data_IF_373775306057
#
_entry.id   IF_373775306057
#
_cell.length_a   1.000
_cell.length_b   1.000
_cell.length_c   1.000
_cell.angle_alpha   90.00
_cell.angle_beta   90.00
_cell.angle_gamma   90.00
#
_symmetry.space_group_name_H-M   'P 1'
#
loop_
_entity.id
_entity.type
_entity.pdbx_description
1 polymer ?
#
# COMPACT_ATOMS: atom_id res chain seq x y z
N UNK A 1 5.97 9.38 11.90
CA UNK A 1 5.93 9.12 10.07
C UNK A 1 5.61 10.60 10.29
N UNK A 2 4.19 11.09 9.92
CA UNK A 2 3.90 12.26 9.71
C UNK A 2 3.91 13.71 10.69
N UNK A 3 3.96 13.33 11.79
CA UNK A 3 4.53 14.54 12.65
C UNK A 3 6.04 15.13 12.29
N UNK A 4 6.97 14.29 12.21
CA UNK A 4 8.63 14.54 11.76
C UNK A 4 8.43 14.91 10.55
N UNK A 5 7.53 14.51 9.99
CA UNK A 5 7.79 15.22 8.45
C UNK A 5 7.43 16.77 8.52
N UNK A 6 6.31 16.73 9.35
CA UNK A 6 5.68 18.26 9.17
C UNK A 6 6.71 18.99 10.03
N UNK A 7 7.26 18.77 11.30
CA UNK A 7 8.39 19.46 11.77
C UNK A 7 9.39 19.99 11.36
N UNK A 8 9.74 19.23 10.17
CA UNK A 8 11.06 19.18 9.90
C UNK A 8 10.63 20.15 8.14
N UNK A 9 9.76 20.10 7.70
CA UNK A 9 9.65 20.70 6.29
C UNK A 9 8.77 22.26 6.87
N UNK A 10 8.17 22.50 7.90
CA UNK A 10 7.45 23.55 7.81
C UNK A 10 7.67 24.43 8.74
N UNK A 11 8.36 25.58 8.15
CA UNK A 11 8.73 27.38 8.90
C UNK A 11 7.65 27.68 9.84
N UNK A 12 8.23 27.46 11.52
CA UNK A 12 7.55 27.74 12.28
C UNK A 12 8.39 29.38 12.95
N UNK A 13 7.66 30.13 13.98
CA UNK A 13 8.39 30.77 14.87
C UNK A 13 8.86 30.14 15.68
N UNK A 14 10.03 30.63 16.83
CA UNK A 14 10.43 30.39 18.15
C UNK A 14 9.72 30.10 19.17
N UNK A 15 8.43 30.83 18.94
CA UNK A 15 7.62 30.54 20.07
C UNK A 15 6.73 29.50 20.01
N UNK A 16 6.60 29.05 18.66
CA UNK A 16 5.79 28.05 18.07
C UNK A 16 6.30 26.72 18.27
N UNK A 17 7.85 26.65 17.85
CA UNK A 17 8.69 25.39 18.22
C UNK A 17 8.63 24.91 19.66
N UNK A 18 8.99 26.07 20.59
CA UNK A 18 8.61 26.08 21.60
C UNK A 18 7.54 25.15 22.12
N UNK A 19 6.58 25.33 21.83
CA UNK A 19 5.57 24.59 22.13
C UNK A 19 4.94 23.50 21.61
N UNK A 20 5.65 23.13 20.49
CA UNK A 20 5.69 22.11 19.10
C UNK A 20 6.37 20.73 20.50
N UNK A 21 7.72 21.26 20.97
CA UNK A 21 8.71 20.71 21.29
C UNK A 21 7.96 19.78 22.90
N UNK A 22 7.41 21.07 23.56
CA UNK A 22 6.69 20.38 24.59
C UNK A 22 6.04 19.39 24.56
N UNK A 23 5.30 19.58 23.64
CA UNK A 23 3.82 18.90 23.28
C UNK A 23 4.57 17.35 22.78
N UNK A 24 5.25 17.15 21.88
CA UNK A 24 6.47 16.24 21.65
C UNK A 24 6.63 15.60 22.85
N UNK A 25 7.39 16.20 23.80
CA UNK A 25 7.96 15.76 25.20
C UNK A 25 7.19 15.11 25.59
N UNK A 26 5.48 15.43 25.74
CA UNK A 26 4.47 15.05 26.26
C UNK A 26 4.10 13.52 25.50
N UNK A 27 3.82 13.83 24.56
CA UNK A 27 3.33 12.25 23.52
C UNK A 27 4.71 11.18 23.48
N UNK A 28 5.67 11.85 23.78
CA UNK A 28 7.04 10.54 24.22
C UNK A 28 6.47 9.87 25.65
N UNK A 29 6.43 10.51 26.89
CA UNK A 29 6.20 10.70 27.63
C UNK A 29 4.73 9.58 28.24
N UNK A 30 3.76 9.96 27.42
CA UNK A 30 2.40 9.29 27.23
C UNK A 30 2.56 7.94 26.56
N UNK A 31 3.46 7.84 25.82
CA UNK A 31 3.70 6.53 24.93
C UNK A 31 4.58 5.86 25.85
N UNK A 32 5.54 5.76 26.36
CA UNK A 32 6.36 4.82 27.13
C UNK A 32 5.49 5.00 28.55
N UNK A 33 4.71 5.01 29.16
CA UNK A 33 3.44 5.59 29.95
C UNK A 33 2.60 4.42 29.10
N UNK A 34 2.99 4.18 27.91
CA UNK A 34 1.34 2.99 27.26
C UNK A 34 0.11 3.64 27.34
N UNK A 35 -0.17 4.99 27.16
CA UNK A 35 -1.30 5.97 27.51
C UNK A 35 -1.35 6.33 25.93
N UNK A 36 -1.85 5.89 24.67
CA UNK A 36 -1.47 5.82 23.20
C UNK A 36 -2.59 6.88 22.75
N UNK A 37 -3.34 7.06 23.69
CA UNK A 37 -4.31 7.81 23.07
C UNK A 37 -3.99 9.63 23.62
N UNK A 38 -3.53 9.59 25.20
CA UNK A 38 -2.74 10.68 25.23
C UNK A 38 -2.01 11.20 24.27
N UNK A 39 -1.28 10.05 23.90
CA UNK A 39 0.30 10.32 23.09
C UNK A 39 -0.55 11.06 21.59
N UNK A 40 -1.46 10.46 21.06
CA UNK A 40 -1.99 10.75 19.84
C UNK A 40 -2.46 12.20 20.14
N UNK A 41 -3.52 12.52 21.06
CA UNK A 41 -4.16 13.90 21.60
C UNK A 41 -2.16 14.69 21.00
N UNK A 42 -1.52 14.79 21.99
CA UNK A 42 -0.53 15.33 21.67
C UNK A 42 0.61 16.15 20.72
N UNK A 43 0.29 14.71 20.00
CA UNK A 43 0.78 14.38 18.52
C UNK A 43 -0.04 15.56 17.50
N UNK A 44 -1.35 15.73 17.90
CA UNK A 44 -2.23 16.07 17.19
C UNK A 44 -2.01 17.39 17.38
N UNK A 45 -2.39 18.01 18.09
CA UNK A 45 -2.09 19.42 18.88
C UNK A 45 -1.14 19.78 18.43
N UNK A 46 0.09 19.34 18.26
CA UNK A 46 1.56 19.98 17.97
C UNK A 46 1.32 20.04 16.05
N UNK A 47 1.00 19.08 15.77
CA UNK A 47 0.35 19.14 14.00
C UNK A 47 -0.58 20.56 13.78
N UNK A 48 -1.46 20.49 14.74
CA UNK A 48 -2.08 21.70 14.80
C UNK A 48 -1.47 23.22 14.77
N UNK A 49 -0.74 23.12 15.82
CA UNK A 49 0.04 24.49 16.05
C UNK A 49 1.11 24.64 14.99
N UNK A 50 1.93 23.51 14.07
CA UNK A 50 2.64 23.69 13.22
C UNK A 50 2.04 24.13 11.78
N UNK A 51 0.46 23.97 11.42
CA UNK A 51 -0.16 24.77 10.55
C UNK A 51 -1.07 25.82 11.32
N UNK A 52 -0.97 26.70 11.80
CA UNK A 52 -1.44 27.55 12.27
C UNK A 52 -3.31 27.35 12.66
N UNK A 53 -3.54 26.55 13.03
CA UNK A 53 -4.75 26.21 12.92
C UNK A 53 -5.18 25.98 14.63
N UNK A 54 -6.27 26.47 15.12
CA UNK A 54 -6.87 27.15 16.67
C UNK A 54 -7.30 25.27 16.64
N UNK A 55 -7.00 25.09 18.10
CA UNK A 55 -7.08 23.83 18.82
C UNK A 55 -8.63 24.26 19.68
N UNK A 56 -9.89 24.31 19.02
CA UNK A 56 -11.02 24.47 19.13
C UNK A 56 -11.21 22.87 19.89
N UNK A 57 -12.64 23.00 20.87
CA UNK A 57 -13.05 22.45 21.55
C UNK A 57 -14.00 20.85 20.83
N UNK A 58 -14.34 21.83 19.57
CA UNK A 58 -14.90 20.82 18.22
C UNK A 58 -13.87 19.88 17.68
N UNK A 59 -12.66 20.85 17.52
CA UNK A 59 -11.46 19.96 16.63
C UNK A 59 -11.02 19.18 17.48
N UNK A 60 -10.78 19.28 19.07
CA UNK A 60 -10.31 18.34 19.94
C UNK A 60 -11.25 17.61 20.05
N UNK A 61 -12.66 17.41 20.23
CA UNK A 61 -13.47 15.98 20.03
C UNK A 61 -13.38 15.73 18.66
N UNK A 62 -13.20 16.19 17.64
CA UNK A 62 -12.99 15.16 16.24
C UNK A 62 -11.88 14.34 16.41
N UNK A 63 -10.48 15.05 16.90
CA UNK A 63 -9.43 14.22 16.67
C UNK A 63 -9.42 13.53 17.48
N UNK A 64 -10.54 13.01 18.94
CA UNK A 64 -10.64 12.07 20.03
C UNK A 64 -11.50 10.98 19.27
N UNK A 65 -12.51 11.41 18.21
CA UNK A 65 -13.50 10.45 17.54
C UNK A 65 -12.68 9.60 16.63
N UNK A 66 -13.33 8.24 16.87
CA UNK A 66 -13.40 7.30 16.20
C UNK A 66 -14.41 7.06 15.30
N UNK A 67 -14.34 6.53 14.00
CA UNK A 67 -15.74 6.27 13.38
C UNK A 67 -15.69 4.31 12.53
N UNK A 68 -16.37 4.05 13.34
CA UNK A 68 -16.50 2.43 12.12
C UNK A 68 -17.54 2.01 12.06
N UNK A 69 -17.53 1.55 10.70
CA UNK A 69 -18.76 0.93 10.05
C UNK A 69 -18.88 -0.45 10.62
N UNK A 70 -19.93 -1.45 10.16
CA UNK A 70 -20.11 -2.85 10.52
C UNK A 70 -19.12 -3.04 9.42
N UNK A 71 -19.45 -2.90 8.01
CA UNK A 71 -18.60 -2.78 7.24
C UNK A 71 -18.47 -1.98 5.67
N UNK A 72 -18.27 -2.28 4.85
CA UNK A 72 -17.14 -1.00 3.21
C UNK A 72 -18.58 -1.35 2.28
N UNK A 73 -19.06 -2.81 2.48
CA UNK A 73 -19.85 -3.46 1.12
C UNK A 73 -20.70 -3.27 1.46
N UNK A 74 -22.48 -2.46 0.81
CA UNK A 74 -23.68 -2.74 0.54
C UNK A 74 -24.44 -2.77 -0.65
N UNK A 75 -25.33 -3.44 -0.55
CA UNK A 75 -26.36 -3.50 -1.18
C UNK A 75 -27.37 -2.41 -0.87
N UNK A 76 -28.36 -2.28 -2.07
CA UNK A 76 -29.55 -1.16 -1.81
C UNK A 76 -30.12 -1.79 -0.84
N UNK A 77 -30.83 -0.71 0.13
CA UNK A 77 -31.34 -1.06 0.84
C UNK A 77 -30.76 -1.77 1.75
N UNK A 78 -29.89 -2.05 2.09
CA UNK A 78 -29.01 -2.78 3.69
C UNK A 78 -29.04 -1.01 4.91
N UNK A 79 -28.62 -1.97 5.56
CA UNK A 79 -28.59 -0.59 7.27
C UNK A 79 -27.06 -0.67 7.22
N UNK A 80 -26.89 0.31 7.33
CA UNK A 80 -25.27 0.50 7.83
C UNK A 80 -25.48 1.26 9.63
N UNK A 81 -24.53 0.40 9.99
CA UNK A 81 -24.22 0.53 11.54
C UNK A 81 -23.48 1.96 11.89
N UNK A 82 -23.08 2.75 12.21
CA UNK A 82 -21.86 3.44 12.06
C UNK A 82 -21.98 3.66 14.08
N UNK A 83 -21.42 3.05 14.35
CA UNK A 83 -20.16 3.25 15.74
C UNK A 83 -19.41 4.14 16.28
N UNK A 84 -19.19 5.33 16.91
CA UNK A 84 -19.22 5.92 17.56
C UNK A 84 -18.29 6.08 18.74
N UNK A 85 -16.35 6.19 18.74
CA UNK A 85 -15.76 5.79 20.19
C UNK A 85 -15.04 6.95 19.92
N UNK A 86 -13.72 7.09 21.33
CA UNK A 86 -13.23 7.85 21.55
C UNK A 86 -12.15 7.30 21.75
N UNK A 87 -10.80 8.02 21.43
CA UNK A 87 -9.49 6.97 21.69
C UNK A 87 -8.58 7.97 22.84
N UNK A 88 -9.12 8.93 23.04
CA UNK A 88 -8.50 10.11 24.38
C UNK A 88 -9.72 10.91 24.75
N UNK A 89 -9.96 11.33 26.21
CA UNK A 89 -10.83 12.48 26.52
C UNK A 89 -10.32 13.66 26.33
N UNK A 90 -11.09 14.27 25.69
CA UNK A 90 -11.01 15.68 25.26
C UNK A 90 -10.73 17.06 26.94
N UNK A 91 -9.97 17.63 26.94
CA UNK A 91 -9.37 18.53 28.11
C UNK A 91 -10.37 19.33 28.19
N UNK A 92 -11.61 20.15 26.80
CA UNK A 92 -12.37 20.87 27.18
C UNK A 92 -13.86 20.02 26.78
N UNK A 93 -14.36 20.05 27.41
CA UNK A 93 -15.88 19.37 27.18
C UNK A 93 -16.71 19.80 26.50
N UNK A 94 -17.34 19.74 25.00
CA UNK A 94 -18.58 20.60 24.78
C UNK A 94 -19.83 20.27 25.34
N UNK A 95 -20.01 22.08 25.27
CA UNK A 95 -21.29 21.71 26.40
C UNK A 95 -22.54 21.33 25.74
N UNK A 96 -23.41 20.21 26.43
CA UNK A 96 -25.01 20.22 25.90
C UNK A 96 -24.78 19.04 25.11
N UNK A 97 -26.07 18.85 24.29
CA UNK A 97 -26.32 17.61 23.36
C UNK A 97 -25.93 17.73 22.24
N UNK A 98 -25.42 17.05 21.69
CA UNK A 98 -25.14 17.07 19.82
C UNK A 98 -26.34 16.53 18.91
N UNK A 99 -26.64 17.66 17.98
CA UNK A 99 -27.74 16.89 17.18
C UNK A 99 -26.36 16.58 15.42
N UNK A 100 -26.88 15.94 14.83
CA UNK A 100 -26.45 15.71 13.45
C UNK A 100 -27.42 15.33 12.00
N UNK A 101 -26.46 14.70 11.80
CA UNK A 101 -27.04 13.88 10.22
C UNK A 101 -25.40 13.22 9.64
N UNK A 102 -26.49 11.59 9.03
CA UNK A 102 -25.98 10.83 8.13
C UNK A 102 -26.08 11.48 6.54
N UNK A 103 -24.97 11.60 5.61
CA UNK A 103 -25.29 11.74 4.49
C UNK A 103 -24.11 10.93 3.65
N UNK A 104 -24.65 10.36 2.54
CA UNK A 104 -24.28 9.63 1.37
C UNK A 104 -24.26 10.78 0.14
N UNK A 105 -22.73 10.67 -0.54
CA UNK A 105 -22.39 11.54 -1.17
C UNK A 105 -21.55 11.04 -2.35
N UNK A 106 -22.25 10.93 -3.81
CA UNK A 106 -21.05 10.90 -5.09
C UNK A 106 -20.47 11.77 -5.62
N UNK A 107 -19.95 12.17 -7.14
CA UNK A 107 -19.68 12.60 -7.64
C UNK A 107 -20.48 13.96 -7.90
N UNK A 108 -21.95 13.41 -7.93
CA UNK A 108 -22.70 14.16 -8.58
C UNK A 108 -23.72 14.60 -7.92
N UNK A 109 -23.99 14.11 -6.42
CA UNK A 109 -25.36 14.12 -5.86
C UNK A 109 -25.07 13.86 -4.08
N UNK A 110 -25.41 14.94 -3.19
CA UNK A 110 -25.34 14.16 -1.96
C UNK A 110 -26.89 13.76 -1.70
N UNK A 111 -26.85 12.77 -0.50
CA UNK A 111 -28.24 12.37 -0.28
C UNK A 111 -28.13 12.33 1.07
N UNK A 112 -29.08 12.87 1.94
CA UNK A 112 -29.44 12.80 3.32
C UNK A 112 -30.06 11.34 3.52
N UNK A 113 -29.20 10.96 4.46
CA UNK A 113 -30.10 9.26 5.04
C UNK A 113 -30.69 9.57 6.67
N UNK A 114 -30.39 10.64 7.44
CA UNK A 114 -30.79 10.68 9.14
C UNK A 114 -30.20 11.67 9.34
N UNK A 115 -31.69 11.89 10.29
CA UNK A 115 -31.11 13.37 11.38
C UNK A 115 -31.08 12.37 12.79
N UNK A 116 -30.14 13.44 13.56
CA UNK A 116 -30.65 13.05 15.06
C UNK A 116 -30.57 13.74 15.61
N UNK A 117 -30.69 13.64 16.73
CA UNK A 117 -30.89 14.59 18.21
C UNK A 117 -30.40 13.99 19.59
N UNK A 118 -29.70 14.62 20.49
CA UNK A 118 -30.00 14.68 21.90
C UNK A 118 -28.52 13.57 22.00
N UNK A 119 -27.58 13.06 21.24
CA UNK A 119 -26.22 12.73 21.60
C UNK A 119 -25.23 13.57 22.46
N UNK A 120 -25.02 12.64 23.69
CA UNK A 120 -23.87 12.94 24.31
C UNK A 120 -22.77 13.21 23.67
N UNK A 121 -21.59 14.23 24.35
CA UNK A 121 -20.36 14.48 23.40
C UNK A 121 -19.08 13.71 24.09
N UNK A 122 -19.61 12.64 24.98
CA UNK A 122 -18.73 11.71 25.44
C UNK A 122 -18.98 10.49 25.10
N UNK A 123 -17.90 9.71 24.00
CA UNK A 123 -17.95 8.66 23.69
C UNK A 123 -16.95 7.24 23.97
N UNK A 124 -16.58 7.91 25.34
CA UNK A 124 -15.81 6.50 26.12
C UNK A 124 -16.76 5.52 26.16
N UNK A 125 -18.16 5.34 26.01
CA UNK A 125 -18.89 4.92 25.75
C UNK A 125 -19.30 4.49 24.29
N UNK A 126 -19.15 3.52 22.95
CA UNK A 126 -19.74 3.72 22.14
C UNK A 126 -20.99 3.45 21.84
N UNK A 127 -21.39 5.20 20.88
CA UNK A 127 -22.92 4.92 20.96
C UNK A 127 -23.19 4.69 19.03
N UNK A 128 -24.12 3.58 18.76
CA UNK A 128 -24.32 3.13 17.29
C UNK A 128 -25.67 4.31 16.84
N UNK A 129 -25.69 4.37 15.61
CA UNK A 129 -26.68 4.99 15.01
C UNK A 129 -26.25 4.16 13.73
N UNK A 130 -27.61 3.32 13.54
CA UNK A 130 -28.41 3.25 11.72
C UNK A 130 -28.80 4.04 10.81
N UNK A 131 -28.43 3.85 9.69
CA UNK A 131 -28.94 4.37 8.89
C UNK A 131 -29.15 3.71 7.44
N UNK A 132 -30.25 3.76 6.76
CA UNK A 132 -31.11 3.01 5.53
C UNK A 132 -29.68 3.51 4.39
N UNK A 133 -29.80 2.45 3.78
CA UNK A 133 -28.90 2.49 2.61
C UNK A 133 -30.04 2.55 1.31
N UNK A 134 -30.03 3.72 0.77
CA UNK A 134 -31.19 3.94 0.05
C UNK A 134 -30.47 2.68 -1.75
N UNK A 135 -31.79 2.93 -2.32
CA UNK A 135 -31.52 2.58 -3.62
C UNK A 135 -31.37 3.12 -4.86
N UNK A 136 -29.74 3.15 -4.70
CA UNK A 136 -28.31 4.08 -5.29
C UNK A 136 -27.77 2.77 -6.96
N UNK A 137 -27.12 3.55 -7.53
CA UNK A 137 -26.39 2.48 -9.14
C UNK A 137 -25.06 2.20 -7.81
N UNK A 138 -24.54 0.85 -8.12
CA UNK A 138 -23.36 1.01 -8.13
C UNK A 138 -22.13 1.31 -8.37
N UNK A 139 -21.66 1.75 -7.16
CA UNK A 139 -20.45 2.90 -6.90
C UNK A 139 -20.16 2.98 -5.75
N UNK A 140 -18.59 3.97 -5.58
CA UNK A 140 -18.13 4.38 -4.53
C UNK A 140 -18.85 5.52 -4.19
N UNK A 141 -18.99 5.58 -3.27
CA UNK A 141 -19.70 6.92 -2.24
C UNK A 141 -19.14 7.13 -0.89
N UNK A 142 -19.31 8.27 -0.49
CA UNK A 142 -18.62 8.89 0.76
C UNK A 142 -19.66 8.65 1.85
N UNK A 143 -19.85 7.94 2.78
CA UNK A 143 -20.39 8.12 4.01
C UNK A 143 -20.23 9.59 4.77
N UNK A 144 -20.90 10.27 5.48
CA UNK A 144 -20.68 11.11 6.09
C UNK A 144 -21.36 11.65 7.25
N UNK A 145 -20.94 11.02 8.86
CA UNK A 145 -21.38 11.61 10.08
C UNK A 145 -21.13 13.58 10.14
N UNK A 146 -21.99 14.35 10.46
CA UNK A 146 -22.05 15.62 10.67
C UNK A 146 -22.28 15.46 11.84
N UNK A 147 -21.94 16.18 12.93
CA UNK A 147 -22.16 16.37 14.33
C UNK A 147 -21.92 18.12 14.50
N UNK A 148 -23.58 18.38 15.21
CA UNK A 148 -23.54 19.67 14.86
C UNK A 148 -23.20 19.98 16.45
N UNK A 149 -22.43 20.78 17.25
CA UNK A 149 -22.29 21.49 18.81
C UNK A 149 -23.25 22.28 18.85
N UNK A 150 -23.82 22.89 19.97
CA UNK A 150 -24.82 23.94 20.27
C UNK A 150 -23.72 25.33 19.84
N UNK A 151 -22.84 25.25 20.35
CA UNK A 151 -21.70 26.49 20.12
C UNK A 151 -20.07 26.01 19.40
N UNK A 152 -19.78 26.46 18.45
CA UNK A 152 -18.57 25.89 17.89
C UNK A 152 -18.66 25.23 16.14
N UNK A 153 -17.83 24.74 16.15
CA UNK A 153 -17.69 24.28 14.47
C UNK A 153 -17.93 22.85 14.30
N UNK A 154 -18.55 22.99 13.13
CA UNK A 154 -19.32 21.52 12.61
C UNK A 154 -17.90 20.34 12.95
N UNK A 155 -18.62 18.99 12.94
CA UNK A 155 -17.61 17.67 13.13
C UNK A 155 -18.12 16.97 11.83
N UNK A 156 -17.20 16.59 11.25
CA UNK A 156 -17.56 16.31 9.64
C UNK A 156 -16.52 15.05 9.96
N UNK A 157 -17.34 13.87 9.68
CA UNK A 157 -16.45 12.54 9.43
C UNK A 157 -16.91 11.78 7.93
N UNK A 158 -15.86 11.78 7.39
CA UNK A 158 -16.23 11.03 5.89
C UNK A 158 -15.80 9.62 6.26
N UNK A 159 -16.52 8.90 5.31
CA UNK A 159 -15.60 7.18 5.71
C UNK A 159 -16.92 6.80 4.10
N UNK A 160 -15.22 6.27 3.07
CA UNK A 160 -15.77 5.56 1.80
C UNK A 160 -16.27 4.06 1.98
N UNK A 161 -17.72 3.80 1.24
CA UNK A 161 -18.22 3.22 1.26
C UNK A 161 -18.72 2.53 -0.12
N UNK A 162 -18.43 1.26 -0.90
CA UNK A 162 -19.33 0.67 -1.76
C UNK A 162 -20.40 0.36 -1.68
N UNK A 163 -21.47 0.87 -2.74
CA UNK A 163 -22.61 0.65 -3.25
C UNK A 163 -22.79 -0.81 -4.33
N UNK A 164 -22.72 -1.85 -4.21
CA UNK A 164 -22.85 -2.88 -5.21
C UNK A 164 -23.68 -4.42 -4.77
N UNK A 165 -24.68 -4.46 -5.63
CA UNK A 165 -25.97 -5.39 -5.40
C UNK A 165 -25.13 -6.50 -5.80
N UNK A 166 -25.48 -7.39 -4.62
CA UNK A 166 -25.04 -8.58 -4.86
C UNK A 166 -23.58 -9.14 -4.82
N UNK A 167 -22.76 -8.42 -4.15
CA UNK A 167 -21.26 -8.47 -3.92
C UNK A 167 -20.45 -9.48 -3.51
N UNK A 168 -21.76 -9.38 -2.09
CA UNK A 168 -21.33 -9.98 -0.72
C UNK A 168 -21.74 -11.84 -1.17
N UNK A 169 -22.76 -11.45 -1.70
CA UNK A 169 -22.70 -13.18 -2.41
C UNK A 169 -22.26 -13.54 -2.82
N UNK A 170 -22.06 -12.79 -3.97
CA UNK A 170 -20.76 -13.33 -5.28
C UNK A 170 -19.64 -14.04 -4.67
N UNK A 171 -18.70 -13.02 -3.90
CA UNK A 171 -18.04 -13.34 -2.90
C UNK A 171 -17.96 -14.66 -2.46
N UNK A 172 -19.13 -14.57 -1.94
CA UNK A 172 -19.56 -16.00 -0.82
C UNK A 172 -19.50 -17.43 -2.05
N UNK A 173 -19.89 -17.41 -2.93
CA UNK A 173 -20.50 -18.20 -3.99
C UNK A 173 -19.09 -18.60 -4.51
N UNK A 174 -18.12 -17.26 -4.95
CA UNK A 174 -16.74 -17.66 -5.71
C UNK A 174 -16.10 -18.65 -5.06
N UNK A 175 -15.99 -18.37 -3.41
CA UNK A 175 -15.02 -19.01 -2.63
C UNK A 175 -15.18 -20.66 -2.66
N UNK A 176 -17.10 -20.35 -2.46
CA UNK A 176 -17.53 -21.92 -2.21
C UNK A 176 -16.89 -23.06 -3.90
N UNK A 177 -17.17 -21.94 -5.12
CA UNK A 177 -16.54 -22.95 -6.22
C UNK A 177 -15.04 -22.55 -6.26
N UNK A 178 -14.26 -21.77 -5.78
CA UNK A 178 -13.06 -21.87 -5.46
C UNK A 178 -12.77 -23.12 -5.17
N UNK A 179 -13.22 -24.04 -4.43
CA UNK A 179 -12.89 -24.88 -2.99
C UNK A 179 -12.86 -26.48 -4.58
N UNK A 180 -14.48 -26.26 -4.69
CA UNK A 180 -14.66 -27.53 -5.46
C UNK A 180 -13.90 -27.75 -6.59
N UNK A 181 -13.47 -26.67 -7.28
CA UNK A 181 -12.28 -26.46 -8.31
C UNK A 181 -11.34 -26.77 -8.34
N UNK A 182 -10.64 -26.57 -7.24
CA UNK A 182 -9.18 -27.00 -6.32
C UNK A 182 -9.42 -28.43 -6.11
N UNK A 183 -10.28 -28.71 -5.22
CA UNK A 183 -10.56 -30.11 -5.02
C UNK A 183 -10.68 -31.06 -6.19
N UNK A 184 -11.35 -30.85 -7.85
CA UNK A 184 -11.48 -31.54 -9.05
C UNK A 184 -10.58 -31.66 -9.46
N UNK A 185 -9.30 -30.07 -9.37
CA UNK A 185 -7.98 -30.29 -10.35
C UNK A 185 -6.65 -31.51 -9.48
N UNK A 186 -7.08 -31.55 -8.31
CA UNK A 186 -6.33 -32.46 -7.98
C UNK A 186 -6.59 -33.53 -7.59
N UNK A 187 -7.95 -34.00 -7.78
CA UNK A 187 -8.73 -35.09 -8.09
C UNK A 187 -8.26 -35.69 -9.81
N UNK A 188 -7.94 -34.92 -10.36
CA UNK A 188 -7.67 -35.02 -12.25
C UNK A 188 -6.02 -34.98 -12.47
N UNK A 189 -5.22 -34.51 -11.52
CA UNK A 189 -3.87 -34.75 -11.27
C UNK A 189 -3.60 -33.23 -12.69
N UNK A 190 -4.08 -32.36 -12.67
CA UNK A 190 -4.35 -31.60 -13.40
C UNK A 190 -3.77 -30.16 -12.68
N UNK A 191 -2.22 -30.14 -11.82
CA UNK A 191 -1.90 -29.07 -11.20
C UNK A 191 -1.08 -28.07 -12.25
N UNK A 192 -1.25 -27.93 -13.14
CA UNK A 192 -1.15 -26.82 -14.38
C UNK A 192 -2.18 -25.56 -14.13
N UNK A 193 -2.94 -25.54 -13.69
CA UNK A 193 -3.82 -24.51 -13.50
C UNK A 193 -4.44 -24.16 -11.98
N UNK A 194 -3.44 -25.26 -11.07
CA UNK A 194 -3.64 -24.84 -9.50
C UNK A 194 -3.33 -23.73 -8.99
N UNK A 195 -2.27 -23.05 -9.79
CA UNK A 195 -1.65 -21.84 -9.13
C UNK A 195 -2.73 -20.49 -9.37
N UNK A 196 -3.67 -20.98 -9.97
CA UNK A 196 -4.60 -19.80 -10.59
C UNK A 196 -5.39 -19.51 -9.27
N UNK A 197 -5.82 -20.94 -8.57
CA UNK A 197 -6.97 -20.51 -7.74
C UNK A 197 -6.61 -19.54 -6.57
N UNK A 198 -5.13 -19.29 -6.14
CA UNK A 198 -5.08 -18.62 -4.91
C UNK A 198 -5.43 -16.95 -5.26
N UNK A 199 -5.41 -16.91 -6.39
CA UNK A 199 -5.59 -15.71 -7.29
C UNK A 199 -7.23 -15.38 -6.85
N UNK A 200 -7.86 -16.23 -7.22
CA UNK A 200 -9.63 -16.53 -7.26
C UNK A 200 -9.72 -16.33 -5.73
N UNK A 201 -9.33 -16.76 -4.73
CA UNK A 201 -9.30 -16.95 -3.19
C UNK A 201 -8.94 -15.56 -2.92
N UNK A 202 -8.16 -14.85 -3.29
CA UNK A 202 -7.97 -13.52 -2.85
C UNK A 202 -8.74 -12.51 -3.19
N UNK A 203 -8.88 -12.41 -4.69
CA UNK A 203 -10.32 -11.51 -4.81
C UNK A 203 -11.23 -12.01 -4.56
N UNK A 204 -11.85 -13.48 -3.94
CA UNK A 204 -13.33 -13.22 -3.35
C UNK A 204 -13.28 -13.18 -1.93
N UNK A 205 -11.59 -13.12 -1.32
CA UNK A 205 -11.77 -12.55 0.33
C UNK A 205 -11.60 -10.82 0.16
N UNK A 206 -11.41 -10.39 -0.48
CA UNK A 206 -11.29 -8.70 -0.44
C UNK A 206 -12.75 -8.16 -0.03
N UNK A 207 -13.56 -8.73 -0.52
CA UNK A 207 -15.18 -8.35 -0.02
C UNK A 207 -14.82 -8.25 1.49
N UNK A 208 -14.73 -9.25 2.31
CA UNK A 208 -14.24 -9.69 3.18
C UNK A 208 -13.30 -8.48 4.11
N UNK A 209 -11.86 -8.26 3.63
CA UNK A 209 -11.05 -7.30 3.82
C UNK A 209 -11.39 -5.80 3.93
N UNK A 210 -12.54 -5.57 2.67
CA UNK A 210 -12.93 -4.16 2.75
C UNK A 210 -13.98 -4.14 4.34
N UNK A 211 -14.64 -4.99 4.51
CA UNK A 211 -15.71 -5.05 4.96
C UNK A 211 -14.91 -4.87 6.80
N UNK A 212 -14.11 -5.98 6.72
CA UNK A 212 -12.90 -5.83 8.30
C UNK A 212 -12.05 -4.68 8.44
N UNK A 213 -12.34 -3.61 6.95
CA UNK A 213 -11.26 -2.58 7.29
C UNK A 213 -9.43 -2.94 7.15
N UNK A 214 -9.32 -4.33 6.33
CA UNK A 214 -8.30 -4.81 6.34
C UNK A 214 -7.67 -3.52 4.84
N UNK A 215 -8.79 -3.63 4.02
CA UNK A 215 -8.40 -3.31 2.47
C UNK A 215 -9.16 -2.16 2.44
N UNK A 216 -8.73 -0.98 2.03
CA UNK A 216 -9.28 0.31 1.62
C UNK A 216 -10.00 -0.17 0.21
N UNK A 217 -11.23 0.44 -0.18
CA UNK A 217 -11.94 0.41 -1.36
C UNK A 217 -11.45 1.69 -2.07
N UNK A 218 -10.68 2.39 -1.93
CA UNK A 218 -10.67 3.60 -2.76
C UNK A 218 -9.23 3.16 -3.48
N UNK A 219 -8.32 2.27 -2.71
CA UNK A 219 -7.12 1.80 -3.78
C UNK A 219 -7.14 0.64 -4.25
N UNK A 220 -8.47 0.01 -4.16
CA UNK A 220 -8.71 -1.68 -4.59
C UNK A 220 -9.78 -1.26 -5.58
N UNK A 221 -10.17 -2.04 -6.52
CA UNK A 221 -11.09 -2.36 -7.22
C UNK A 221 -11.30 -3.69 -6.81
N UNK A 222 -12.93 -3.84 -5.74
CA UNK A 222 -13.26 -5.19 -5.02
C UNK A 222 -14.16 -5.34 -6.27
N UNK A 223 -14.82 -4.74 -6.89
CA UNK A 223 -16.35 -5.25 -7.91
C UNK A 223 -15.24 -5.88 -8.97
N UNK A 224 -14.35 -5.41 -9.48
CA UNK A 224 -13.74 -5.65 -10.53
C UNK A 224 -12.84 -7.04 -10.12
N UNK A 225 -11.82 -7.01 -9.16
CA UNK A 225 -11.38 -8.26 -9.11
C UNK A 225 -12.83 -9.77 -8.86
N UNK A 226 -13.77 -9.19 -8.46
CA UNK A 226 -14.81 -10.44 -8.19
C UNK A 226 -15.62 -10.98 -9.31
N UNK A 227 -15.79 -9.91 -10.02
CA UNK A 227 -15.80 -10.34 -11.68
C UNK A 227 -14.74 -10.62 -12.48
N UNK A 228 -14.13 -10.66 -12.18
CA UNK A 228 -12.62 -11.27 -12.63
C UNK A 228 -12.08 -12.79 -12.47
N UNK A 229 -12.36 -12.73 -11.05
CA UNK A 229 -12.12 -13.86 -10.21
C UNK A 229 -13.52 -15.23 -10.45
N UNK A 230 -14.48 -14.75 -11.11
CA UNK A 230 -15.63 -16.11 -11.80
C UNK A 230 -15.52 -15.91 -13.37
N UNK A 231 -14.57 -15.14 -13.56
CA UNK A 231 -14.27 -15.53 -15.36
C UNK A 231 -12.88 -16.53 -15.20
N UNK A 232 -12.16 -16.16 -14.56
CA UNK A 232 -10.99 -16.77 -13.68
C UNK A 232 -11.52 -18.25 -13.62
N UNK A 233 -12.34 -18.73 -12.71
CA UNK A 233 -12.63 -20.17 -12.77
C UNK A 233 -13.65 -20.61 -13.89
N UNK A 234 -14.03 -19.74 -15.00
CA UNK A 234 -14.71 -20.30 -15.81
C UNK A 234 -13.91 -20.43 -17.10
N UNK A 235 -12.92 -20.19 -16.76
CA UNK A 235 -11.73 -21.05 -17.82
C UNK A 235 -10.58 -21.52 -17.17
N UNK A 236 -10.71 -21.90 -15.85
CA UNK A 236 -9.73 -23.19 -15.14
C UNK A 236 -11.02 -24.01 -15.29
N UNK A 237 -12.41 -24.37 -15.44
CA UNK A 237 -13.20 -25.38 -15.42
C UNK A 237 -13.29 -25.80 -16.96
N UNK A 238 -13.19 -24.86 -17.96
CA UNK A 238 -12.57 -25.31 -19.28
C UNK A 238 -11.36 -26.17 -19.45
N UNK A 239 -10.44 -25.89 -18.73
CA UNK A 239 -8.73 -26.71 -18.89
C UNK A 239 -8.43 -25.36 -19.84
N UNK A 240 -8.38 -24.23 -19.47
CA UNK A 240 -8.06 -22.57 -20.26
C UNK A 240 -6.87 -21.99 -19.19
N UNK A 241 -5.27 -22.09 -19.37
CA UNK A 241 -4.69 -21.08 -18.42
C UNK A 241 -5.36 -19.51 -18.55
N UNK A 242 -6.00 -19.30 -17.52
CA UNK A 242 -6.36 -18.12 -17.13
C UNK A 242 -5.49 -16.56 -17.35
N UNK A 243 -4.03 -16.61 -17.63
CA UNK A 243 -3.01 -16.23 -17.66
C UNK A 243 -2.67 -15.79 -19.15
N UNK A 244 -2.92 -16.80 -19.85
CA UNK A 244 -2.27 -16.96 -21.01
C UNK A 244 -2.60 -15.59 -22.02
N UNK A 245 -3.50 -15.68 -22.57
CA UNK A 245 -3.84 -14.30 -22.75
C UNK A 245 -4.01 -12.88 -22.18
N UNK A 246 -4.02 -12.66 -20.96
CA UNK A 246 -3.92 -11.44 -20.29
C UNK A 246 -2.52 -10.62 -20.71
N UNK A 247 -3.19 -9.15 -20.82
CA UNK A 247 -2.55 -8.38 -21.30
C UNK A 247 -2.79 -6.85 -20.07
N UNK A 248 -1.65 -5.59 -19.61
CA UNK A 248 -2.19 -4.76 -19.18
C UNK A 248 -1.78 -4.48 -17.65
N UNK A 249 -2.57 -4.51 -16.80
CA UNK A 249 -2.13 -4.08 -15.33
C UNK A 249 -3.18 -4.99 -14.64
N UNK A 250 -2.56 -6.75 -13.69
CA UNK A 250 -3.18 -7.95 -13.58
C UNK A 250 -2.89 -7.55 -12.23
N UNK A 251 -3.77 -8.01 -11.24
CA UNK A 251 -4.04 -7.97 -10.05
C UNK A 251 -3.68 -9.72 -9.57
N UNK A 252 -2.90 -10.35 -8.80
CA UNK A 252 -2.94 -11.94 -9.07
C UNK A 252 -2.74 -11.98 -7.60
N UNK A 253 -2.67 -13.61 -7.14
CA UNK A 253 -2.02 -14.14 -5.91
C UNK A 253 -1.50 -15.61 -6.20
N UNK A 254 -0.55 -15.72 -4.89
CA UNK A 254 -0.06 -16.86 -4.92
C UNK A 254 0.12 -18.03 -3.54
N UNK A 255 0.04 -19.06 -3.26
CA UNK A 255 -0.11 -19.46 -1.65
C UNK A 255 1.34 -20.05 -1.49
N UNK A 256 1.71 -18.95 -0.45
CA UNK A 256 3.05 -19.13 0.21
C UNK A 256 3.39 -20.42 0.84
N UNK A 257 4.24 -21.31 0.30
CA UNK A 257 5.19 -22.31 1.26
C UNK A 257 5.27 -22.22 2.37
N UNK A 258 5.61 -20.83 2.93
CA UNK A 258 6.13 -20.60 4.36
C UNK A 258 5.11 -20.74 5.53
N UNK A 259 3.56 -20.36 4.80
CA UNK A 259 3.07 -20.40 5.98
C UNK A 259 1.38 -20.22 5.45
N UNK A 260 1.23 -21.31 4.08
CA UNK A 260 0.05 -21.49 3.42
C UNK A 260 -0.89 -20.19 3.28
N UNK A 261 -0.20 -19.31 3.31
CA UNK A 261 -0.82 -18.15 3.45
C UNK A 261 -1.25 -17.39 1.59
N UNK A 262 -2.75 -16.80 1.48
CA UNK A 262 -2.22 -16.30 -0.03
C UNK A 262 -1.73 -14.94 0.22
N UNK A 263 -0.73 -15.00 -0.64
CA UNK A 263 -0.03 -13.73 -0.86
C UNK A 263 -0.16 -13.06 -2.34
N UNK A 264 -0.62 -11.46 -2.19
CA UNK A 264 -1.13 -11.01 -3.53
C UNK A 264 0.17 -10.06 -4.21
N UNK A 265 0.29 -10.11 -5.24
CA UNK A 265 0.98 -9.28 -6.42
C UNK A 265 0.54 -8.67 -7.05
N UNK A 266 0.67 -7.25 -7.85
CA UNK A 266 0.05 -6.90 -9.06
C UNK A 266 1.43 -6.91 -10.03
N UNK A 267 1.43 -6.78 -11.26
CA UNK A 267 1.88 -6.99 -12.49
C UNK A 267 1.66 -6.32 -13.84
N UNK A 268 1.87 -5.91 -14.32
CA UNK A 268 1.86 -5.40 -16.09
C UNK A 268 2.25 -6.33 -16.74
N UNK A 269 1.86 -6.50 -17.91
CA UNK A 269 2.16 -7.27 -19.35
C UNK A 269 2.10 -6.69 -20.26
N UNK A 270 2.93 -6.15 -20.99
CA UNK A 270 2.93 -5.34 -22.51
C UNK A 270 1.95 -5.83 -23.34
N UNK A 271 1.27 -5.02 -24.08
CA UNK A 271 0.12 -5.10 -25.01
C UNK A 271 0.78 -5.77 -26.23
N UNK A 272 1.70 -5.74 -26.43
CA UNK A 272 2.97 -6.81 -27.15
C UNK A 272 3.37 -7.36 -27.01
N UNK A 273 3.32 -8.52 -25.95
CA UNK A 273 4.04 -9.24 -25.17
C UNK A 273 3.54 -10.54 -26.43
N UNK A 274 4.89 -11.18 -26.64
CA UNK A 274 4.97 -12.61 -27.41
C UNK A 274 5.14 -13.47 -26.03
N UNK A 275 4.70 -14.74 -26.10
CA UNK A 275 5.36 -15.95 -25.18
C UNK A 275 6.58 -16.61 -26.24
N UNK A 276 6.75 -16.08 -27.48
CA UNK A 276 8.14 -16.94 -28.35
C UNK A 276 8.84 -15.94 -27.60
N UNK A 277 9.05 -14.89 -27.51
CA UNK A 277 10.39 -13.80 -27.19
C UNK A 277 10.74 -13.98 -25.24
N UNK A 278 12.15 -13.75 -25.11
CA UNK A 278 12.16 -13.23 -24.10
C UNK A 278 12.03 -12.22 -23.50
N UNK A 279 11.50 -12.02 -22.01
CA UNK A 279 11.22 -10.36 -22.11
C UNK A 279 11.68 -9.70 -20.24
N UNK A 280 12.37 -8.67 -20.52
CA UNK A 280 12.90 -8.32 -19.34
C UNK A 280 12.01 -7.93 -18.20
N UNK A 281 12.37 -7.91 -16.91
CA UNK A 281 11.44 -7.95 -15.70
C UNK A 281 12.08 -7.12 -15.10
N UNK A 282 11.31 -6.18 -14.25
CA UNK A 282 11.41 -5.11 -13.23
C UNK A 282 10.24 -6.01 -12.34
N UNK A 283 11.24 -6.39 -10.62
CA UNK A 283 11.05 -6.16 -9.97
C UNK A 283 10.54 -4.83 -8.47
N UNK A 284 9.42 -4.72 -8.44
CA UNK A 284 9.07 -2.92 -8.03
C UNK A 284 8.85 -3.04 -6.22
N UNK A 285 9.71 -2.74 -5.54
CA UNK A 285 8.95 -2.80 -3.71
C UNK A 285 8.50 -1.95 -3.59
N UNK A 286 7.77 -1.60 -2.83
CA UNK A 286 6.34 -0.40 -2.45
C UNK A 286 7.52 -0.12 -0.81
N UNK A 287 7.03 1.60 -0.42
CA UNK A 287 7.93 2.08 0.65
C UNK A 287 6.69 1.34 1.73
N UNK A 288 7.42 2.15 3.29
CA UNK A 288 6.70 1.88 4.33
C UNK A 288 5.28 2.24 4.12
N UNK A 289 3.97 1.15 4.12
CA UNK A 289 2.30 1.66 4.64
C UNK A 289 2.20 1.70 3.24
N UNK A 290 2.74 1.15 2.17
CA UNK A 290 2.26 0.84 0.75
C UNK A 290 1.90 -0.98 0.60
N UNK A 291 1.95 -1.38 -0.22
CA UNK A 291 1.39 -3.03 -0.77
C UNK A 291 1.61 -3.07 -2.24
N UNK A 292 1.07 -4.02 -2.99
CA UNK A 292 1.39 -3.99 -4.47
C UNK A 292 0.44 -3.55 -5.14
N UNK A 293 -0.19 -2.17 -4.56
CA UNK A 293 -0.37 -1.56 -5.51
C UNK A 293 0.12 -0.05 -6.23
N UNK A 294 1.20 0.28 -5.36
CA UNK A 294 1.45 1.37 -4.81
C UNK A 294 2.44 1.98 -6.01
N UNK A 295 2.70 1.40 -6.89
CA UNK A 295 3.46 1.31 -7.61
C UNK A 295 2.47 1.61 -9.52
N UNK A 296 1.48 0.98 -9.08
CA UNK A 296 0.32 0.78 -9.81
C UNK A 296 -1.00 1.84 -9.94
N UNK A 297 -1.07 2.51 -8.81
CA UNK A 297 -1.90 3.40 -8.29
C UNK A 297 -1.62 5.03 -7.88
N UNK A 298 -0.19 4.20 -7.29
CA UNK A 298 0.46 5.98 -6.34
C UNK A 298 1.45 6.28 -7.40
N UNK A 299 2.15 7.15 -7.32
CA UNK A 299 3.35 7.66 -8.28
C UNK A 299 3.03 7.95 -9.86
N UNK A 300 2.24 9.26 -9.59
CA UNK A 300 1.53 10.05 -10.50
C UNK A 300 0.50 8.74 -11.25
N UNK A 301 0.08 8.20 -10.57
CA UNK A 301 -1.51 6.98 -11.12
C UNK A 301 -1.06 6.28 -11.72
N UNK A 302 0.74 5.65 -11.16
CA UNK A 302 1.12 4.68 -12.00
C UNK A 302 1.81 4.80 -12.93
N UNK A 303 2.55 5.56 -13.17
CA UNK A 303 3.64 5.90 -14.23
C UNK A 303 4.13 4.81 -14.64
N UNK A 304 4.76 4.03 -13.31
CA UNK A 304 5.59 2.91 -13.91
C UNK A 304 4.74 1.85 -15.35
N UNK A 305 3.45 1.94 -15.23
CA UNK A 305 2.90 1.40 -16.29
C UNK A 305 3.57 1.51 -18.12
N UNK A 306 2.91 3.07 -17.38
CA UNK A 306 3.56 3.73 -18.97
C UNK A 306 5.49 3.41 -19.48
N UNK A 307 5.70 3.57 -18.93
CA UNK A 307 7.00 2.89 -19.00
C UNK A 307 7.49 2.02 -18.73
N UNK A 308 6.61 0.78 -18.93
CA UNK A 308 6.95 -0.63 -18.91
C UNK A 308 6.09 -0.84 -20.15
N UNK A 309 4.81 -0.25 -20.74
CA UNK A 309 4.24 -0.45 -21.99
C UNK A 309 5.63 0.13 -23.25
N UNK A 310 6.23 1.98 -22.62
CA UNK A 310 7.00 2.15 -23.86
C UNK A 310 8.11 1.36 -24.23
N UNK A 311 8.61 0.40 -22.81
CA UNK A 311 10.38 0.50 -23.24
C UNK A 311 9.88 -1.56 -23.39
N UNK A 312 8.79 -2.00 -23.07
CA UNK A 312 8.25 -3.77 -23.50
C UNK A 312 8.96 -4.45 -22.75
N UNK A 313 8.92 -4.00 -20.62
CA UNK A 313 9.42 -4.55 -19.75
C UNK A 313 8.00 -5.08 -19.17
N UNK A 314 8.14 -6.25 -18.58
CA UNK A 314 7.38 -6.52 -16.95
C UNK A 314 7.89 -5.84 -16.39
N UNK A 315 6.65 -5.44 -15.67
CA UNK A 315 6.82 -5.02 -14.01
C UNK A 315 6.09 -5.48 -13.40
N UNK A 316 6.82 -6.12 -11.86
CA UNK A 316 6.38 -6.70 -11.01
C UNK A 316 5.94 -6.37 -9.46
N UNK A 317 4.87 -6.12 -8.72
CA UNK A 317 5.14 -5.22 -7.52
C UNK A 317 4.32 -6.73 -6.30
N UNK A 318 5.36 -6.99 -5.31
CA UNK A 318 5.27 -8.31 -5.07
C UNK A 318 4.47 -7.43 -3.30
N UNK A 319 3.48 -8.00 -2.38
CA UNK A 319 3.19 -7.33 -1.03
C UNK A 319 4.16 -7.23 -0.01
N UNK A 320 5.27 -8.29 -0.10
CA UNK A 320 6.33 -8.48 1.00
C UNK A 320 6.10 -8.27 2.13
N UNK A 321 4.40 -9.25 2.10
CA UNK A 321 3.79 -9.71 3.65
C UNK A 321 3.19 -8.26 4.45
N UNK A 322 3.34 -7.06 4.08
CA UNK A 322 2.70 -6.05 4.16
C UNK A 322 3.61 -4.91 4.50
N UNK A 323 3.02 -3.51 5.10
CA UNK A 323 3.31 -2.77 4.88
C UNK A 323 4.80 -2.12 5.65
N UNK A 324 4.78 -2.78 6.33
CA UNK A 324 6.51 -2.55 7.63
C UNK A 324 7.29 -3.51 7.64
N UNK A 325 7.17 -4.60 6.63
CA UNK A 325 8.10 -5.84 6.51
C UNK A 325 9.80 -5.68 6.52
N UNK A 326 10.05 -4.21 6.04
CA UNK A 326 11.52 -4.07 5.29
C UNK A 326 11.81 -4.97 4.37
N UNK A 327 11.17 -6.11 4.41
CA UNK A 327 11.42 -7.35 2.84
C UNK A 327 12.47 -8.44 3.91
N UNK A 328 12.16 -8.44 5.38
CA UNK A 328 12.86 -9.46 5.57
C UNK A 328 12.41 -10.96 5.81
N UNK A 329 13.57 -11.90 6.18
CA UNK A 329 12.93 -13.44 6.28
C UNK A 329 11.93 -13.40 4.95
N UNK A 330 10.40 -13.83 5.53
CA UNK A 330 9.21 -13.86 5.03
C UNK A 330 9.24 -13.11 3.88
N UNK A 331 9.40 -11.75 3.78
CA UNK A 331 8.68 -11.02 2.95
C UNK A 331 9.76 -10.77 2.01
N UNK A 332 10.94 -11.42 2.35
CA UNK A 332 12.16 -11.61 1.17
C UNK A 332 11.83 -12.70 0.60
N UNK A 333 11.11 -13.75 1.05
CA UNK A 333 11.13 -15.12 0.04
C UNK A 333 9.66 -14.72 -0.31
N UNK A 334 8.93 -14.12 0.07
CA UNK A 334 7.54 -13.66 -0.89
C UNK A 334 8.05 -12.77 -2.38
N UNK A 335 9.15 -12.33 -2.01
CA UNK A 335 9.55 -11.59 -3.31
C UNK A 335 10.26 -12.46 -4.57
N UNK A 336 10.83 -13.75 -4.02
CA UNK A 336 11.36 -14.57 -4.65
C UNK A 336 10.51 -15.26 -5.52
N UNK A 337 9.67 -15.88 -4.62
CA UNK A 337 8.39 -16.64 -5.29
C UNK A 337 7.54 -16.21 -6.03
N UNK A 338 7.29 -14.95 -5.78
CA UNK A 338 6.80 -13.87 -6.85
C UNK A 338 7.74 -14.02 -8.31
N UNK A 339 8.85 -13.84 -8.68
CA UNK A 339 9.96 -13.82 -9.12
C UNK A 339 9.87 -15.41 -9.98
N UNK A 340 9.52 -16.06 -9.19
CA UNK A 340 9.70 -17.58 -9.59
C UNK A 340 7.80 -18.21 -10.36
N UNK A 341 7.12 -17.54 -10.19
CA UNK A 341 5.35 -17.18 -10.32
C UNK A 341 5.63 -16.34 -11.33
N UNK A 342 6.29 -15.08 -11.65
CA UNK A 342 6.42 -14.88 -13.33
C UNK A 342 7.09 -15.52 -14.60
N UNK A 343 8.49 -16.28 -13.52
CA UNK A 343 8.96 -17.00 -14.52
C UNK A 343 8.33 -18.11 -14.86
N UNK A 344 7.44 -18.45 -14.33
CA UNK A 344 6.74 -20.01 -14.91
C UNK A 344 5.52 -19.55 -15.55
N UNK A 345 5.01 -18.46 -15.50
CA UNK A 345 3.92 -17.88 -15.99
C UNK A 345 4.05 -17.02 -17.74
N UNK A 346 5.34 -16.55 -17.65
CA UNK A 346 5.85 -15.78 -18.91
C UNK A 346 7.12 -15.76 -19.20
N UNK A 347 7.29 -15.65 -20.37
CA UNK A 347 8.98 -16.03 -20.63
C UNK A 347 9.50 -14.65 -20.53
N UNK A 348 10.62 -14.99 -19.19
CA UNK A 348 10.92 -13.81 -18.53
C UNK A 348 12.42 -14.09 -19.25
N UNK A 349 13.32 -13.36 -19.34
CA UNK A 349 14.43 -13.69 -19.88
C UNK A 349 15.52 -13.27 -18.28
N UNK A 350 16.37 -14.79 -17.82
CA UNK A 350 16.90 -14.53 -16.84
C UNK A 350 18.26 -13.57 -16.40
N UNK A 351 18.99 -13.07 -17.70
CA UNK A 351 20.00 -12.34 -17.80
C UNK A 351 19.20 -10.61 -17.93
N UNK A 352 18.20 -10.95 -17.66
CA UNK A 352 17.85 -9.40 -17.95
C UNK A 352 16.15 -9.33 -16.53
N UNK A 353 16.64 -9.61 -15.06
CA UNK A 353 15.93 -9.74 -13.86
C UNK A 353 16.04 -8.05 -13.26
N UNK A 354 15.84 -7.46 -12.74
CA UNK A 354 16.01 -6.23 -12.23
C UNK A 354 15.61 -5.96 -11.49
N UNK A 355 15.81 -5.12 -10.09
CA UNK A 355 15.09 -4.91 -8.71
C UNK A 355 15.10 -3.62 -8.33
N UNK A 356 14.31 -2.78 -8.08
CA UNK A 356 13.95 -1.51 -7.48
C UNK A 356 13.09 -1.26 -6.54
N UNK A 357 13.31 -0.08 -5.83
CA UNK A 357 12.00 0.66 -4.56
C UNK A 357 12.66 1.38 -4.30
N UNK A 358 11.49 1.73 -3.73
CA UNK A 358 11.46 3.51 -2.76
C UNK A 358 11.55 3.07 -1.46
N UNK A 359 12.06 4.04 -0.40
CA UNK A 359 12.09 4.04 0.83
C UNK A 359 12.37 2.52 1.28
N UNK A 360 11.31 1.98 2.20
CA UNK A 360 11.61 0.56 2.77
C UNK A 360 11.94 -0.05 1.55
N UNK A 361 11.64 -0.38 0.39
CA UNK A 361 11.75 -1.08 -0.95
C UNK A 361 13.17 -0.52 -1.54
N UNK A 362 13.67 0.51 -1.16
CA UNK A 362 15.00 1.18 -1.31
C UNK A 362 15.87 0.34 -0.54
N UNK A 363 15.50 -0.03 0.53
CA UNK A 363 16.39 -0.52 1.41
C UNK A 363 16.12 -2.24 1.22
N UNK A 364 14.90 -2.51 1.16
CA UNK A 364 14.80 -4.56 0.92
C UNK A 364 15.64 -4.54 -0.54
N UNK A 365 15.38 -3.43 -1.33
CA UNK A 365 16.75 -3.29 -2.84
C UNK A 365 18.04 -4.32 -2.67
N UNK A 366 18.47 -3.46 -1.36
CA UNK A 366 19.95 -3.73 -1.18
C UNK A 366 19.70 -4.94 -0.25
N UNK A 367 19.16 -5.43 0.66
CA UNK A 367 18.92 -6.59 1.27
C UNK A 367 18.95 -7.49 0.65
N UNK A 368 18.02 -8.10 -0.21
CA UNK A 368 17.58 -9.23 -1.28
C UNK A 368 18.73 -9.01 -2.40
N UNK A 369 19.26 -8.34 -2.86
CA UNK A 369 20.29 -8.39 -3.56
C UNK A 369 21.32 -8.93 -2.91
N UNK A 370 21.59 -8.58 -2.11
CA UNK A 370 22.75 -9.18 -1.15
C UNK A 370 22.57 -10.92 -0.46
N UNK A 371 21.22 -11.37 -0.22
CA UNK A 371 21.21 -12.70 0.11
C UNK A 371 21.37 -13.21 -1.59
N UNK A 372 20.40 -12.92 -2.66
CA UNK A 372 20.38 -13.37 -3.72
C UNK A 372 21.03 -12.52 -5.08
N UNK A 373 22.61 -12.70 -4.69
CA UNK A 373 23.44 -12.14 -5.71
C UNK A 373 23.69 -12.63 -7.40
N UNK A 374 22.96 -13.80 -7.31
CA UNK A 374 23.30 -14.12 -9.10
C UNK A 374 21.47 -14.02 -9.55
N UNK A 375 20.45 -13.76 -9.21
CA UNK A 375 19.00 -13.41 -9.46
C UNK A 375 19.17 -12.16 -10.16
N UNK A 376 19.86 -10.69 -10.02
CA UNK A 376 19.43 -9.60 -10.35
C UNK A 376 20.44 -8.91 -11.53
N UNK A 377 20.57 -8.28 -12.70
CA UNK A 377 20.80 -7.92 -13.53
C UNK A 377 21.94 -6.76 -13.18
N UNK A 378 21.09 -5.93 -12.54
CA UNK A 378 21.45 -4.94 -12.14
C UNK A 378 19.77 -4.12 -10.96
N UNK A 379 20.65 -3.50 -9.99
CA UNK A 379 19.49 -2.98 -8.48
C UNK A 379 19.33 -0.94 -8.96
N UNK A 380 18.03 -0.83 -8.57
CA UNK A 380 17.70 0.74 -8.38
C UNK A 380 17.74 1.14 -7.22
N UNK A 381 17.91 0.99 -6.25
CA UNK A 381 17.33 1.70 -5.15
C UNK A 381 17.47 3.07 -4.62
N UNK A 382 15.16 3.13 -4.71
CA UNK A 382 15.25 4.67 -4.45
C UNK A 382 15.34 5.32 -3.30
N UNK A 383 15.49 6.58 -2.50
CA UNK A 383 15.55 7.44 -1.28
C UNK A 383 15.29 6.47 0.41
N UNK A 384 16.62 5.22 0.05
CA UNK A 384 16.99 3.83 0.77
C UNK A 384 17.70 3.96 0.75
N UNK A 385 18.42 2.91 2.02
CA UNK A 385 20.03 2.63 2.02
C UNK A 385 20.38 1.42 2.84
N UNK A 386 21.33 0.79 3.57
CA UNK A 386 21.56 -0.36 3.79
C UNK A 386 21.28 -0.99 5.60
N UNK A 387 20.37 -1.27 5.46
CA UNK A 387 20.03 -2.35 7.19
C UNK A 387 21.71 -2.65 7.56
N UNK A 388 21.95 -2.83 8.83
CA UNK A 388 22.75 -3.47 9.57
C UNK A 388 23.14 -5.40 9.05
N UNK A 389 21.80 -5.96 8.16
CA UNK A 389 22.40 -7.31 7.74
C UNK A 389 22.74 -7.28 6.67
N UNK A 390 22.56 -6.23 5.32
CA UNK A 390 22.77 -6.02 4.30
C UNK A 390 24.53 -5.40 3.62
N UNK A 391 24.73 -4.20 4.84
CA UNK A 391 26.16 -3.77 5.08
C UNK A 391 27.59 -4.84 4.53
N UNK A 392 27.12 -5.60 5.64
CA UNK A 392 28.32 -6.84 5.74
C UNK A 392 28.18 -7.39 4.40
N UNK A 393 27.58 -7.45 3.64
CA UNK A 393 27.63 -8.47 2.70
C UNK A 393 27.28 -7.99 1.10
N UNK A 394 27.96 -7.11 1.08
CA UNK A 394 28.03 -6.14 0.13
C UNK A 394 29.10 -6.32 -1.35
N UNK A 395 30.09 -7.46 -0.75
CA UNK A 395 30.94 -7.71 -1.55
C UNK A 395 29.99 -9.32 -2.50
N UNK A 396 29.22 -9.63 -1.67
CA UNK A 396 28.22 -10.66 -2.29
C UNK A 396 28.10 -9.87 -3.74
N UNK A 397 27.92 -9.01 -4.08
CA UNK A 397 27.17 -7.95 -5.35
C UNK A 397 28.39 -7.27 -5.61
N UNK A 398 29.14 -7.40 -5.92
CA UNK A 398 30.01 -6.52 -6.71
C UNK A 398 30.34 -6.52 -8.39
N UNK A 399 29.15 -7.67 -8.98
CA UNK A 399 29.46 -7.60 -10.36
C UNK A 399 28.28 -7.10 -10.77
N UNK A 400 27.17 -6.68 -9.86
CA UNK A 400 25.75 -6.59 -9.91
C UNK A 400 25.91 -5.24 -10.58
N UNK A 401 25.78 -4.05 -11.21
CA UNK A 401 25.83 -2.58 -11.41
C UNK A 401 24.71 -2.31 -10.40
N UNK A 402 24.70 -0.90 -9.92
CA UNK A 402 23.73 -0.16 -9.01
C UNK A 402 23.23 1.22 -9.83
N UNK A 403 22.43 1.60 -9.86
CA UNK A 403 21.76 2.93 -10.22
C UNK A 403 21.02 3.54 -8.40
N UNK A 404 21.57 4.50 -8.04
CA UNK A 404 21.14 4.67 -6.68
C UNK A 404 20.58 6.17 -6.88
N UNK A 405 19.70 6.55 -6.23
CA UNK A 405 18.42 7.62 -6.72
C UNK A 405 17.89 8.22 -5.01
N UNK A 406 18.49 9.56 -4.71
CA UNK A 406 18.05 9.86 -3.84
C UNK A 406 18.17 11.62 -3.77
N UNK A 407 17.30 12.46 -3.47
CA UNK A 407 16.84 13.49 -2.82
C UNK A 407 17.96 13.94 -1.54
N UNK A 408 18.72 15.22 -2.17
CA UNK A 408 19.53 15.85 -0.93
C UNK A 408 18.29 16.29 0.07
N UNK A 409 17.65 16.95 0.17
CA UNK A 409 16.17 17.60 1.28
C UNK A 409 15.24 16.86 1.22
N UNK A 410 15.96 15.47 1.63
CA UNK A 410 14.64 14.21 2.30
C UNK A 410 14.60 14.25 3.75
N UNK A 411 13.70 14.63 4.32
CA UNK A 411 13.24 14.74 5.71
C UNK A 411 12.51 13.20 5.95
N UNK A 412 12.57 12.36 5.33
CA UNK A 412 11.99 10.28 6.03
C UNK A 412 13.73 9.88 6.07
N UNK A 413 14.17 10.02 5.04
CA UNK A 413 15.39 9.65 5.14
C UNK A 413 16.24 9.77 4.82
N UNK A 414 17.56 10.15 5.87
CA UNK A 414 18.65 10.63 5.39
C UNK A 414 19.35 10.96 4.32
N UNK A 415 19.65 11.54 3.13
CA UNK A 415 20.68 11.75 1.88
C UNK A 415 22.00 10.40 2.65
N UNK A 416 22.32 11.11 3.27
CA UNK A 416 23.75 10.03 3.80
C UNK A 416 23.33 8.61 3.87
N UNK A 417 22.26 7.84 3.90
CA UNK A 417 22.00 6.77 4.04
C UNK A 417 22.78 6.02 2.83
N UNK A 418 22.25 6.72 1.56
CA UNK A 418 22.38 6.12 0.49
C UNK A 418 24.19 6.84 0.03
N UNK A 419 24.50 7.92 0.20
CA UNK A 419 26.27 8.15 -0.21
C UNK A 419 26.68 7.14 0.92
N UNK A 420 26.41 6.20 2.02
CA UNK A 420 27.49 5.61 2.71
C UNK A 420 27.07 4.27 1.94
N UNK A 421 26.42 3.68 1.25
CA UNK A 421 26.08 2.67 0.51
C UNK A 421 27.31 3.06 -0.99
N UNK A 422 26.86 4.12 -1.41
CA UNK A 422 27.81 4.45 -2.75
C UNK A 422 29.04 4.44 -2.23
N UNK A 423 29.38 4.66 -1.51
CA UNK A 423 31.01 5.30 -1.12
C UNK A 423 31.35 3.62 -0.90
N UNK A 424 30.87 2.34 0.03
CA UNK A 424 31.10 1.18 0.22
C UNK A 424 31.19 0.68 -1.01
N UNK A 425 30.52 0.90 -1.63
CA UNK A 425 30.01 0.21 -3.13
C UNK A 425 31.20 0.05 -4.16
N UNK A 426 31.77 1.84 -4.15
CA UNK A 426 32.80 2.44 -5.10
C UNK A 426 33.85 1.99 -4.41
N UNK A 427 34.51 1.85 -3.05
CA UNK A 427 35.66 0.99 -2.48
C UNK A 427 35.68 -0.21 -2.78
N UNK A 428 34.51 -0.97 -3.20
CA UNK A 428 34.24 -2.66 -3.30
C UNK A 428 34.61 -2.84 -5.01
N UNK A 429 34.88 -1.50 -5.74
CA UNK A 429 34.97 -1.71 -7.34
C UNK A 429 33.93 -1.67 -8.35
N UNK A 430 32.68 -1.54 -7.56
CA UNK A 430 30.85 -1.78 -7.83
C UNK A 430 30.61 -0.29 -9.28
N UNK A 431 30.33 -1.20 -10.06
CA UNK A 431 29.91 -0.11 -10.95
C UNK A 431 28.31 0.30 -10.53
N UNK A 432 28.66 1.91 -10.95
CA UNK A 432 27.67 2.79 -9.48
C UNK A 432 27.12 3.89 -10.45
N UNK A 433 26.10 4.67 -10.99
CA UNK A 433 25.70 5.46 -11.27
C UNK A 433 24.71 5.95 -9.96
N UNK A 434 25.13 7.40 -9.77
CA UNK A 434 24.78 7.86 -8.48
C UNK A 434 23.90 9.02 -8.82
N UNK A 435 22.71 9.65 -8.56
CA UNK A 435 21.87 10.19 -8.65
C UNK A 435 21.32 11.14 -7.24
N UNK A 436 21.97 12.30 -7.02
CA UNK A 436 21.67 12.75 -5.64
C UNK A 436 20.62 14.47 -6.57
N UNK A 437 19.48 14.13 -6.12
CA UNK A 437 18.13 15.22 -6.72
C UNK A 437 18.39 16.16 -5.97
N UNK A 438 18.96 17.48 -6.53
CA UNK A 438 19.02 18.70 -5.75
C UNK A 438 17.68 19.39 -5.01
N UNK A 439 17.26 19.40 -4.25
CA UNK A 439 16.05 19.98 -3.21
C UNK A 439 15.11 19.33 -3.55
N UNK A 440 15.27 17.89 -3.97
CA UNK A 440 14.75 16.48 -4.06
C UNK A 440 14.01 15.92 -2.52
N UNK A 441 12.96 15.94 -2.28
CA UNK A 441 12.15 14.97 -1.07
C UNK A 441 11.99 13.96 -1.42
N UNK A 442 11.60 13.16 0.02
CA UNK A 442 11.24 11.53 -0.13
C UNK A 442 10.18 11.49 -1.38
N UNK A 443 9.38 11.80 -1.87
CA UNK A 443 8.64 10.82 -2.79
C UNK A 443 8.45 11.75 -4.12
N UNK A 444 8.89 12.73 -4.48
CA UNK A 444 8.91 13.20 -5.86
C UNK A 444 10.26 12.90 -6.38
N UNK A 445 11.48 12.29 -6.36
CA UNK A 445 12.47 11.76 -6.70
C UNK A 445 11.80 10.67 -7.61
N UNK A 446 10.90 10.20 -7.26
CA UNK A 446 10.42 8.30 -7.76
C UNK A 446 10.24 8.24 -9.15
N UNK A 447 9.22 9.60 -9.61
CA UNK A 447 8.38 9.14 -10.89
C UNK A 447 9.77 9.59 -11.89
N UNK A 448 10.34 11.23 -11.53
CA UNK A 448 11.63 11.32 -12.48
C UNK A 448 12.83 10.35 -12.78
N UNK A 449 12.84 9.64 -11.83
CA UNK A 449 14.33 8.43 -11.34
C UNK A 449 13.49 7.08 -12.44
N UNK A 450 12.28 6.81 -12.68
CA UNK A 450 12.19 6.00 -13.35
C UNK A 450 13.13 5.83 -15.15
N UNK A 451 12.89 7.26 -15.66
CA UNK A 451 13.44 7.10 -17.09
C UNK A 451 15.06 6.87 -16.93
N UNK A 452 15.96 7.43 -16.10
CA UNK A 452 17.46 7.17 -15.60
C UNK A 452 17.76 5.36 -15.31
N UNK A 453 16.69 4.88 -14.48
CA UNK A 453 16.62 3.59 -14.00
C UNK A 453 16.78 2.92 -14.78
N UNK A 454 15.57 3.23 -15.82
CA UNK A 454 15.11 2.09 -17.11
C UNK A 454 16.39 2.18 -17.64
N UNK A 455 16.86 3.53 -18.27
CA UNK A 455 17.99 3.41 -19.27
C UNK A 455 19.51 2.80 -18.47
N UNK A 456 19.55 2.59 -17.35
CA UNK A 456 20.63 1.65 -16.92
C UNK A 456 20.15 0.17 -17.05
N UNK A 457 18.99 0.10 -16.22
CA UNK A 457 18.65 -1.73 -16.83
C UNK A 457 18.85 -1.87 -18.27
N UNK A 458 18.64 -0.97 -19.09
CA UNK A 458 18.69 -1.26 -20.71
C UNK A 458 20.31 -1.78 -21.27
N UNK A 459 21.15 -0.67 -20.28
CA UNK A 459 22.56 -0.88 -20.72
C UNK A 459 23.03 -1.96 -20.07
N UNK A 460 22.41 -2.84 -19.24
CA UNK A 460 23.06 -4.02 -18.35
C UNK A 460 22.40 -5.36 -17.97
N UNK A 461 22.78 -6.34 -18.68
CA UNK A 461 22.25 -7.67 -18.56
C UNK A 461 23.16 -8.53 -17.46
N UNK A 462 23.20 -9.71 -16.77
CA UNK A 462 23.02 -10.11 -15.99
C UNK A 462 24.64 -10.92 -16.10
N UNK A 463 25.83 -10.34 -15.53
CA UNK A 463 27.04 -11.06 -15.24
C UNK A 463 27.41 -12.19 -14.13
N UNK A 464 27.78 -13.36 -14.70
CA UNK A 464 28.28 -14.48 -14.00
C UNK A 464 29.29 -13.65 -12.85
N UNK A 465 29.24 -14.38 -11.42
CA UNK A 465 30.03 -13.78 -10.50
C UNK A 465 31.38 -14.44 -11.25
N UNK A 466 32.31 -13.71 -10.98
CA UNK A 466 33.75 -13.91 -11.10
C UNK A 466 33.99 -15.11 -10.20
N UNK A 467 34.56 -16.05 -10.94
CA UNK A 467 35.14 -17.10 -10.30
C UNK A 467 36.34 -16.77 -8.83
N UNK A 468 36.27 -17.14 -7.76
CA UNK A 468 37.22 -16.99 -6.69
C UNK A 468 38.33 -17.47 -7.26
N UNK A 469 39.18 -16.64 -8.00
CA UNK A 469 41.05 -17.02 -8.07
C UNK A 469 41.40 -17.55 -6.36
#
# INVERSE_FOLDING_TARGET
>A
VRFRTLKNTERMSDETRKLVEELEAKAKAATGGQKYGEAVKYYLRAMALIRNQPWTPSRELSAAMQIKLDRAVFDPGDRALITISQSFTPDVPIAGKLSGSISLKDSKQEKELKEFTGIEPDFTKPVSIEAAIPDLADGNYQLTLTLRPKDGDLIIKPTSVLIARGLNARSAEIKTRAASVAAKLKADKKDDLSHAIPAVEYAASMVEMANSGRLSIERADVKGAVVNASATLDRIEKGEDPLRARRGDIQWAYRSAVDDTVQPYRFYIPTNYDAKMKWPMVVALHGMGGDENSFFTGYDNGAIRRVAEERGYIVVCPKGRGPYSMYLVAAERDVIDVVNEMKRDFSIDDDRVYLMGHSMGGYGSWSIAVNNPDLFAAIGPIAGGGTPFSRPKLKAITHVPWIVVHGDNDPTVPVDESRKMVKAGKELGVEIKYIEVHGGNHGDVVVPAFKDIFDWFDAHKRRPKAAAN
#
